data_IF_804544602246
#
_entry.id   IF_804544602246
#
_cell.length_a   1.000
_cell.length_b   1.000
_cell.length_c   1.000
_cell.angle_alpha   90.00
_cell.angle_beta   90.00
_cell.angle_gamma   90.00
#
_symmetry.space_group_name_H-M   'P 1'
#
loop_
_entity.id
_entity.type
_entity.pdbx_description
1 polymer ?
#
# COMPACT_ATOMS: atom_id res chain seq x y z
N UNK A 1 19.75 -9.05 4.98
CA UNK A 1 19.22 -9.70 3.90
C UNK A 1 17.45 -8.73 3.52
N UNK A 2 16.92 -8.97 2.32
CA UNK A 2 15.90 -7.62 2.11
C UNK A 2 14.57 -8.53 1.98
N UNK A 3 13.94 -8.23 1.91
CA UNK A 3 12.26 -8.88 1.82
C UNK A 3 11.63 -7.79 1.08
N UNK A 4 11.14 -7.73 -0.19
CA UNK A 4 10.51 -6.72 -0.49
C UNK A 4 8.90 -6.90 -1.05
N UNK A 5 7.69 -6.77 -0.41
CA UNK A 5 6.31 -7.38 -0.68
C UNK A 5 5.53 -6.20 -0.92
N UNK A 6 5.87 -6.63 -2.88
CA UNK A 6 4.85 -6.02 -3.88
C UNK A 6 4.10 -6.69 -4.53
N UNK A 7 3.94 -7.57 -4.19
CA UNK A 7 2.20 -8.57 -4.73
C UNK A 7 0.82 -7.37 -4.35
N UNK A 8 0.01 -7.45 -5.09
CA UNK A 8 -1.07 -7.14 -4.83
C UNK A 8 -1.93 -7.24 -5.90
N UNK A 9 -3.40 -7.19 -5.45
CA UNK A 9 -4.68 -7.25 -6.22
C UNK A 9 -5.68 -6.30 -6.10
N UNK A 10 -6.47 -5.70 -7.08
CA UNK A 10 -7.06 -4.86 -6.89
C UNK A 10 -8.73 -5.22 -7.36
N UNK A 11 -9.39 -5.15 -6.45
CA UNK A 11 -10.69 -4.72 -6.96
C UNK A 11 -11.74 -3.45 -6.79
N UNK A 12 -12.70 -2.70 -8.04
CA UNK A 12 -13.16 -1.74 -7.39
C UNK A 12 -14.53 -1.72 -7.80
N UNK A 13 -15.67 -1.02 -7.15
CA UNK A 13 -16.98 -1.29 -7.16
C UNK A 13 -17.68 -1.25 -5.95
N UNK A 14 -19.36 -1.04 -5.99
CA UNK A 14 -20.00 -0.44 -4.65
C UNK A 14 -19.65 -1.90 -3.82
N UNK A 15 -19.53 -1.60 -2.11
CA UNK A 15 -19.11 -2.59 -1.35
C UNK A 15 -20.38 -3.94 -1.62
N UNK A 16 -21.96 -3.40 -2.13
CA UNK A 16 -22.31 -4.11 -1.33
C UNK A 16 -22.22 -5.35 -2.73
N UNK A 17 -22.04 -4.41 -4.13
CA UNK A 17 -22.15 -5.28 -4.98
C UNK A 17 -21.04 -6.23 -5.57
N UNK A 18 -19.91 -5.87 -4.76
CA UNK A 18 -17.94 -6.07 -5.09
C UNK A 18 -18.46 -7.84 -4.35
N UNK A 19 -19.08 -7.82 -3.37
CA UNK A 19 -19.16 -8.94 -2.70
C UNK A 19 -17.86 -9.20 -1.91
N UNK A 20 -18.39 -10.21 -0.75
CA UNK A 20 -17.72 -10.87 0.14
C UNK A 20 -16.18 -11.90 -0.54
N UNK A 21 -17.01 -12.16 -1.72
CA UNK A 21 -15.68 -12.95 -2.67
C UNK A 21 -14.52 -12.24 -2.98
N UNK A 22 -15.06 -11.09 -3.12
CA UNK A 22 -13.88 -10.26 -3.98
C UNK A 22 -12.92 -9.87 -2.93
N UNK A 23 -14.24 -9.05 -1.88
CA UNK A 23 -13.10 -8.23 -0.86
C UNK A 23 -12.46 -9.62 -0.08
N UNK A 24 -12.62 -10.61 0.35
CA UNK A 24 -11.57 -11.76 0.96
C UNK A 24 -10.71 -11.87 0.22
N UNK A 25 -10.57 -12.56 -1.39
CA UNK A 25 -9.51 -12.29 -2.12
C UNK A 25 -8.50 -11.19 -1.74
N UNK A 26 -8.93 -10.15 -2.15
CA UNK A 26 -7.84 -8.72 -1.59
C UNK A 26 -7.33 -8.93 -0.38
N UNK A 27 -7.75 -8.94 0.60
CA UNK A 27 -7.08 -9.70 1.83
C UNK A 27 -6.35 -10.60 1.76
N UNK A 28 -6.81 -11.89 1.50
CA UNK A 28 -5.50 -13.04 0.96
C UNK A 28 -4.25 -12.74 0.78
N UNK A 29 -4.50 -11.69 -0.90
CA UNK A 29 -3.42 -11.38 -1.11
C UNK A 29 -2.87 -10.40 -0.81
N UNK A 30 -3.60 -8.95 -0.64
CA UNK A 30 -2.64 -7.61 0.08
C UNK A 30 -2.06 -7.98 1.21
N UNK A 31 -2.73 -8.66 1.90
CA UNK A 31 -2.64 -8.69 3.70
C UNK A 31 -2.00 -9.65 4.20
N UNK A 32 -3.16 -11.11 4.20
CA UNK A 32 -2.45 -12.42 4.83
C UNK A 32 -1.27 -13.03 3.91
N UNK A 33 -1.09 -12.79 2.82
CA UNK A 33 -0.30 -13.25 2.19
C UNK A 33 1.37 -12.75 2.45
N UNK A 34 1.37 -11.32 2.48
CA UNK A 34 2.49 -10.38 3.00
C UNK A 34 2.88 -10.43 4.36
N UNK A 35 1.71 -10.41 5.08
CA UNK A 35 1.93 -11.21 6.83
C UNK A 35 2.68 -12.48 6.66
N UNK A 36 1.73 -13.32 5.82
CA UNK A 36 3.33 -15.05 5.91
C UNK A 36 4.40 -14.90 5.62
N UNK A 37 4.47 -14.53 4.29
CA UNK A 37 5.43 -14.22 3.91
C UNK A 37 6.84 -13.34 5.05
N UNK A 38 6.31 -12.47 5.71
CA UNK A 38 7.33 -11.63 6.36
C UNK A 38 7.31 -12.71 7.67
N UNK A 39 6.36 -13.29 8.59
CA UNK A 39 6.91 -13.94 9.32
C UNK A 39 7.61 -15.01 9.51
N UNK A 40 7.77 -15.44 8.02
CA UNK A 40 8.60 -16.88 7.24
C UNK A 40 10.50 -15.72 7.57
N UNK A 41 10.54 -15.05 7.22
CA UNK A 41 11.78 -14.65 6.99
C UNK A 41 12.10 -13.61 8.49
N UNK A 42 11.51 -12.83 9.70
CA UNK A 42 11.95 -12.43 10.52
C UNK A 42 12.87 -13.54 11.73
N UNK A 43 12.43 -14.83 11.84
CA UNK A 43 13.07 -15.32 12.70
C UNK A 43 14.57 -15.11 12.00
N UNK A 44 14.90 -15.55 10.92
CA UNK A 44 16.49 -15.27 10.39
C UNK A 44 16.82 -13.98 10.46
N UNK A 45 16.10 -12.79 10.16
CA UNK A 45 16.59 -11.88 10.28
C UNK A 45 17.12 -11.42 11.99
N UNK A 46 16.16 -11.81 12.64
CA UNK A 46 16.82 -11.42 13.86
C UNK A 46 17.74 -12.41 14.20
N UNK A 47 17.83 -13.40 14.15
CA UNK A 47 19.26 -14.40 14.51
C UNK A 47 20.54 -13.85 13.82
N UNK A 48 20.48 -13.02 12.47
CA UNK A 48 21.69 -12.54 12.12
C UNK A 48 21.81 -10.83 12.77
N UNK A 49 20.87 -10.31 13.71
CA UNK A 49 20.76 -8.81 14.05
C UNK A 49 20.36 -7.80 12.57
N UNK A 50 20.31 -8.33 11.75
CA UNK A 50 19.66 -7.37 10.61
C UNK A 50 19.01 -7.39 10.17
N UNK A 51 18.04 -6.77 9.16
CA UNK A 51 16.98 -7.21 8.22
C UNK A 51 16.11 -5.92 7.49
N UNK A 52 15.66 -5.78 6.40
CA UNK A 52 14.82 -5.00 5.76
C UNK A 52 13.44 -5.50 5.37
N UNK A 53 12.39 -5.14 5.38
CA UNK A 53 11.42 -5.28 5.21
C UNK A 53 10.73 -3.76 4.35
N UNK A 54 9.88 -4.37 3.26
CA UNK A 54 9.44 -2.84 2.53
C UNK A 54 8.23 -3.39 1.78
N UNK A 55 7.11 -2.75 2.52
CA UNK A 55 5.87 -2.98 1.96
C UNK A 55 5.33 -2.04 0.85
N UNK A 56 4.95 -2.77 -0.66
CA UNK A 56 4.47 -2.07 -1.15
C UNK A 56 2.96 -1.32 -0.84
N UNK A 57 2.94 -0.52 -0.58
CA UNK A 57 1.05 0.16 -0.18
C UNK A 57 0.28 0.46 -1.29
N UNK A 58 0.19 1.80 -1.38
CA UNK A 58 -0.39 2.85 -2.17
C UNK A 58 -1.21 3.83 -1.05
N UNK A 59 -1.11 5.39 -2.04
CA UNK A 59 -2.31 6.29 -1.63
C UNK A 59 -3.55 5.69 -0.88
N UNK A 60 -3.92 4.68 -1.07
CA UNK A 60 -5.28 4.07 -0.04
C UNK A 60 -4.95 3.56 0.87
N UNK A 61 -3.60 3.38 1.65
CA UNK A 61 -3.46 3.29 2.79
C UNK A 61 -3.83 4.35 3.26
N UNK A 62 -4.17 5.68 3.33
CA UNK A 62 -4.00 6.87 3.65
C UNK A 62 -5.44 7.47 3.54
N UNK A 63 -6.02 7.65 2.33
CA UNK A 63 -7.61 8.11 1.59
C UNK A 63 -8.21 6.79 0.65
N UNK A 64 -9.50 7.10 1.36
CA UNK A 64 -10.76 5.89 1.10
C UNK A 64 -10.95 6.74 -0.18
N UNK A 65 -11.43 6.04 -1.56
CA UNK A 65 -12.08 6.56 -2.63
C UNK A 65 -13.04 6.14 -2.80
N UNK A 66 -13.85 6.57 -3.75
CA UNK A 66 -15.75 6.23 -3.64
C UNK A 66 -15.19 4.86 -4.78
N UNK A 67 -15.92 3.53 -4.69
CA UNK A 67 -15.89 2.33 -5.02
C UNK A 67 -14.99 1.76 -4.95
N UNK A 68 -13.64 2.20 -4.03
CA UNK A 68 -12.23 1.53 -3.86
C UNK A 68 -12.32 1.23 -1.92
N UNK A 69 -13.29 1.25 -1.33
CA UNK A 69 -13.02 0.83 0.21
C UNK A 69 -12.59 -0.49 0.54
N UNK A 70 -13.19 -1.87 -0.14
CA UNK A 70 -12.11 -2.98 0.08
C UNK A 70 -10.94 -2.71 0.03
N UNK A 71 -10.08 -2.18 -1.40
CA UNK A 71 -9.21 -2.10 -1.25
C UNK A 71 -8.22 -1.14 -0.07
N UNK A 72 -8.86 -0.29 -0.34
CA UNK A 72 -8.16 1.17 0.88
C UNK A 72 -8.56 0.07 2.03
N UNK A 73 -9.03 -0.38 2.39
CA UNK A 73 -9.15 -1.37 4.08
C UNK A 73 -7.91 -2.57 3.79
N UNK A 74 -7.51 -3.05 2.69
CA UNK A 74 -6.53 -3.84 2.74
C UNK A 74 -5.33 -3.22 2.87
N UNK A 75 -5.09 -1.95 2.55
CA UNK A 75 -3.64 -0.95 2.09
C UNK A 75 -3.57 -0.40 3.71
N UNK A 76 -4.77 -0.08 4.51
CA UNK A 76 -4.83 0.67 5.37
C UNK A 76 -4.38 -0.56 6.57
N UNK A 77 -4.61 -1.54 6.41
CA UNK A 77 -3.83 -2.88 7.27
C UNK A 77 -3.10 -2.97 7.33
N UNK A 78 -2.48 -2.80 5.80
CA UNK A 78 -1.04 -3.07 5.81
C UNK A 78 0.15 -1.76 6.21
N UNK A 79 -0.84 -0.55 6.24
CA UNK A 79 0.13 0.36 6.95
C UNK A 79 0.44 0.40 8.51
N UNK A 80 -1.17 -0.18 8.80
CA UNK A 80 -0.76 -0.09 10.19
C UNK A 80 0.25 -1.69 10.73
N UNK A 81 0.25 -2.68 9.92
CA UNK A 81 1.23 -4.05 10.25
C UNK A 81 2.69 -3.27 10.12
N UNK A 82 2.65 -2.24 8.89
CA UNK A 82 4.34 -1.92 8.56
C UNK A 82 4.72 -1.43 10.04
N UNK A 83 4.01 -0.46 10.41
CA UNK A 83 3.78 0.31 11.36
C UNK A 83 4.67 -0.16 12.87
N UNK A 84 3.60 -0.95 13.20
CA UNK A 84 3.83 -2.41 14.62
C UNK A 84 4.95 -3.18 14.39
N UNK A 85 5.31 -3.32 13.19
CA UNK A 85 6.29 -4.27 12.89
C UNK A 85 7.90 -3.70 12.71
N UNK A 86 7.70 -2.55 12.60
CA UNK A 86 8.83 -1.54 12.72
C UNK A 86 9.25 -0.87 13.85
N UNK A 87 8.40 -0.87 15.07
CA UNK A 87 8.63 -0.85 16.53
C UNK A 87 8.67 -1.71 17.24
N UNK A 88 8.58 -2.94 16.72
CA UNK A 88 8.61 -4.68 17.52
C UNK A 88 9.96 -4.84 17.26
N UNK A 89 10.32 -4.90 15.88
CA UNK A 89 11.67 -5.20 15.20
C UNK A 89 12.89 -4.21 15.68
N UNK A 90 12.83 -2.85 15.68
CA UNK A 90 13.53 -2.26 15.53
C UNK A 90 14.34 -2.69 16.87
N UNK A 91 14.47 -2.92 17.75
CA UNK A 91 15.37 -3.41 18.94
C UNK A 91 16.38 -4.47 18.20
N UNK A 92 16.02 -5.13 17.07
CA UNK A 92 16.82 -6.51 16.48
C UNK A 92 17.63 -6.14 15.39
N UNK A 93 17.83 -5.17 15.07
CA UNK A 93 18.39 -4.45 14.01
C UNK A 93 17.58 -4.40 12.45
N UNK A 94 16.07 -4.61 12.46
CA UNK A 94 15.26 -4.78 11.40
C UNK A 94 14.64 -3.39 11.47
N UNK A 95 14.22 -3.12 9.92
CA UNK A 95 13.69 -2.28 9.91
C UNK A 95 12.32 -2.61 8.80
N UNK A 96 11.50 -1.81 8.80
CA UNK A 96 9.82 -2.14 8.06
C UNK A 96 9.73 -0.94 7.23
N UNK A 97 9.76 -0.75 6.59
CA UNK A 97 9.12 0.29 5.80
C UNK A 97 7.93 0.57 4.85
N UNK A 98 7.06 1.30 4.07
CA UNK A 98 6.17 1.48 3.60
C UNK A 98 6.43 2.55 2.38
N UNK A 99 6.04 1.84 1.32
CA UNK A 99 5.98 2.83 -0.06
C UNK A 99 4.95 2.56 -0.80
N UNK A 100 4.62 4.09 -1.03
CA UNK A 100 3.00 4.52 -1.10
C UNK A 100 2.90 5.28 -2.51
N UNK A 101 2.65 4.29 -3.78
CA UNK A 101 2.76 5.09 -4.78
C UNK A 101 0.97 5.81 -5.62
N UNK A 102 0.97 6.98 -5.58
CA UNK A 102 -0.26 7.60 -5.91
C UNK A 102 -0.04 7.51 -7.68
N UNK A 103 -1.61 6.37 -7.53
CA UNK A 103 -1.84 6.52 -9.13
C UNK A 103 -0.79 6.15 -10.57
N UNK A 104 0.11 5.50 -10.15
CA UNK A 104 1.18 4.78 -11.27
C UNK A 104 0.18 3.51 -12.26
N UNK A 105 0.63 3.98 -13.10
CA UNK A 105 0.46 2.71 -14.28
C UNK A 105 1.35 1.20 -14.39
N UNK A 106 0.76 0.54 -13.81
CA UNK A 106 1.26 -0.95 -13.39
C UNK A 106 0.26 -1.65 -13.71
N UNK A 107 0.44 -3.40 -13.96
CA UNK A 107 -0.07 -3.92 -14.55
C UNK A 107 -1.09 -4.66 -13.59
N UNK A 108 -1.90 -3.73 -12.51
CA UNK A 108 -2.69 -4.37 -11.50
C UNK A 108 -3.88 -3.55 -12.03
N UNK A 109 -3.51 -2.39 -13.04
CA UNK A 109 -4.81 -2.16 -14.10
C UNK A 109 -5.52 -2.91 -15.21
N UNK A 110 -4.49 -3.71 -15.52
CA UNK A 110 -4.97 -5.08 -16.21
C UNK A 110 -5.47 -6.26 -15.62
N UNK A 111 -5.12 -6.03 -14.48
CA UNK A 111 -5.80 -7.45 -14.05
C UNK A 111 -7.22 -6.81 -13.34
N UNK A 112 -7.32 -6.03 -13.38
CA UNK A 112 -8.41 -5.17 -12.66
C UNK A 112 -10.19 -5.65 -13.70
N UNK A 113 -10.53 -6.59 -13.09
CA UNK A 113 -12.17 -6.25 -13.72
C UNK A 113 -12.77 -5.41 -13.74
N UNK A 114 -12.93 -4.53 -15.01
CA UNK A 114 -13.99 -3.45 -15.33
C UNK A 114 -15.51 -3.85 -14.23
N UNK A 115 -16.06 -2.95 -13.29
CA UNK A 115 -16.99 -3.11 -12.47
C UNK A 115 -18.45 -3.30 -13.58
N UNK A 116 -19.33 -4.23 -13.18
CA UNK A 116 -20.68 -3.56 -14.03
C UNK A 116 -21.40 -2.47 -13.61
N UNK A 117 -22.01 -1.99 -14.45
CA UNK A 117 -23.27 -1.12 -14.40
C UNK A 117 -24.46 -1.47 -14.16
N UNK A 118 -24.79 -3.03 -14.13
CA UNK A 118 -25.82 -3.46 -13.60
C UNK A 118 -25.99 -3.28 -11.89
N UNK A 119 -27.07 -2.72 -11.64
CA UNK A 119 -27.56 -2.85 -10.02
C UNK A 119 -27.82 -1.23 -9.94
N UNK A 120 -27.67 -0.37 -8.65
CA UNK A 120 -28.52 0.12 -8.03
C UNK A 120 -27.54 1.36 -8.59
N UNK A 121 -26.10 1.36 -8.77
CA UNK A 121 -25.77 2.46 -8.85
C UNK A 121 -25.16 2.80 -10.47
N UNK A 122 -25.77 2.22 -11.67
CA UNK A 122 -25.62 2.58 -12.95
C UNK A 122 -24.80 2.39 -13.41
N UNK A 123 -24.24 3.83 -14.10
CA UNK A 123 -23.13 4.26 -15.11
C UNK A 123 -21.45 4.00 -14.06
N UNK A 124 -21.80 4.88 -12.55
CA UNK A 124 -21.21 5.49 -12.05
C UNK A 124 -20.16 4.72 -11.66
N UNK A 125 -19.90 3.67 -10.86
CA UNK A 125 -18.64 2.21 -11.03
C UNK A 125 -17.66 2.38 -11.90
N UNK A 126 -17.99 2.25 -12.97
CA UNK A 126 -17.62 2.13 -14.70
C UNK A 126 -17.06 3.37 -15.09
N UNK A 127 -17.63 4.54 -14.82
CA UNK A 127 -16.99 5.99 -15.42
C UNK A 127 -15.84 5.73 -14.12
N UNK A 128 -15.99 5.93 -12.71
CA UNK A 128 -14.66 5.88 -12.03
C UNK A 128 -13.87 5.05 -12.29
N UNK A 129 -14.23 3.88 -12.71
CA UNK A 129 -13.09 3.14 -12.81
C UNK A 129 -12.17 3.46 -14.36
N UNK A 130 -12.71 4.08 -15.31
CA UNK A 130 -12.23 4.00 -16.81
C UNK A 130 -11.45 5.42 -16.57
N UNK A 131 -12.31 6.54 -15.56
CA UNK A 131 -11.00 8.11 -15.05
C UNK A 131 -10.29 7.44 -14.66
N UNK A 132 -10.51 6.26 -13.15
CA UNK A 132 -8.93 5.76 -12.70
C UNK A 132 -7.84 5.45 -13.92
N UNK A 133 -8.38 4.28 -14.44
CA UNK A 133 -7.42 4.07 -15.63
C UNK A 133 -6.78 4.49 -16.55
N UNK A 134 -7.62 5.97 -16.72
CA UNK A 134 -7.13 7.13 -17.92
C UNK A 134 -5.72 7.47 -17.17
N UNK A 135 -6.18 8.25 -15.74
CA UNK A 135 -5.13 8.52 -14.88
C UNK A 135 -3.88 7.72 -14.58
N UNK A 136 -3.97 6.51 -14.25
CA UNK A 136 -2.96 5.54 -14.22
C UNK A 136 -2.16 5.58 -15.61
N UNK A 137 -2.44 5.15 -16.83
CA UNK A 137 -2.28 4.85 -17.87
C UNK A 137 -1.15 6.22 -18.09
N UNK A 138 -1.49 7.43 -17.85
CA UNK A 138 -0.86 8.60 -17.99
C UNK A 138 0.82 8.86 -17.78
N UNK A 139 0.67 7.65 -16.66
CA UNK A 139 1.45 7.94 -15.38
C UNK A 139 2.61 6.80 -15.81
N UNK A 140 3.22 6.23 -16.58
CA UNK A 140 3.81 4.93 -17.01
C UNK A 140 5.70 4.96 -16.55
N UNK A 141 6.31 6.23 -15.96
CA UNK A 141 7.33 6.27 -15.55
C UNK A 141 7.34 6.12 -14.00
N UNK A 142 7.71 4.71 -13.53
CA UNK A 142 8.01 4.42 -12.84
C UNK A 142 8.85 4.36 -11.73
N UNK A 143 10.29 5.29 -12.20
CA UNK A 143 11.26 4.96 -11.56
C UNK A 143 11.21 6.09 -10.42
N UNK A 144 10.41 7.04 -10.38
CA UNK A 144 10.08 7.55 -8.71
C UNK A 144 9.37 6.71 -7.85
N UNK A 145 9.14 5.72 -8.06
CA UNK A 145 8.62 4.74 -7.52
C UNK A 145 9.63 3.39 -6.88
N UNK A 146 10.19 3.10 -7.96
CA UNK A 146 11.41 2.42 -7.63
C UNK A 146 12.57 2.69 -7.11
N UNK A 147 13.27 3.88 -7.31
CA UNK A 147 14.01 4.63 -6.54
C UNK A 147 13.90 4.72 -4.84
N UNK A 148 11.94 5.10 -4.51
CA UNK A 148 12.18 5.00 -3.69
C UNK A 148 12.03 3.53 -2.89
N UNK A 149 11.32 2.50 -3.53
CA UNK A 149 12.19 1.21 -2.68
C UNK A 149 13.47 0.86 -2.64
N UNK A 150 14.56 1.00 -3.48
CA UNK A 150 15.89 1.28 -3.45
C UNK A 150 16.04 1.59 -2.48
N UNK A 151 15.71 2.99 -2.23
CA UNK A 151 16.06 4.13 -1.04
C UNK A 151 15.74 2.96 0.66
N UNK A 152 14.58 2.87 -0.08
CA UNK A 152 13.77 2.41 1.45
C UNK A 152 14.32 0.79 1.72
N UNK A 153 14.87 0.01 1.05
CA UNK A 153 15.72 -1.20 0.83
C UNK A 153 17.08 -1.03 1.75
N UNK A 154 18.20 0.21 1.18
CA UNK A 154 19.09 -0.14 0.95
C UNK A 154 19.75 1.10 2.14
N UNK A 155 18.72 2.13 2.09
CA UNK A 155 18.84 3.46 2.80
C UNK A 155 20.33 2.94 4.70
N UNK A 156 21.16 3.45 5.22
CA UNK A 156 21.22 3.16 6.66
C UNK A 156 19.97 3.47 7.16
N UNK A 157 19.59 4.71 7.42
CA UNK A 157 18.26 5.54 7.87
C UNK A 157 17.59 5.40 7.34
N UNK A 158 16.65 4.73 6.53
CA UNK A 158 15.44 4.53 5.85
C UNK A 158 14.10 5.43 6.46
N UNK A 159 13.86 6.15 5.58
CA UNK A 159 11.70 6.68 6.44
C UNK A 159 11.45 5.34 6.48
N UNK A 160 10.17 5.78 7.43
CA UNK A 160 9.37 4.61 7.68
C UNK A 160 8.08 4.23 6.65
N UNK A 161 8.03 5.69 6.35
CA UNK A 161 6.86 5.75 4.90
C UNK A 161 7.22 6.38 4.08
N UNK A 162 7.16 6.26 2.54
CA UNK A 162 7.44 6.59 1.53
C UNK A 162 6.57 6.97 0.67
N UNK A 163 5.68 8.51 0.49
CA UNK A 163 4.56 9.16 -0.49
C UNK A 163 5.36 9.29 -1.57
N UNK A 164 5.11 8.20 -2.43
CA UNK A 164 5.13 8.96 -4.12
C UNK A 164 4.58 9.26 -5.25
N UNK A 165 3.79 10.60 -4.93
CA UNK A 165 3.39 11.04 -6.23
C UNK A 165 4.03 11.73 -7.43
N UNK A 166 3.22 11.88 -8.35
CA UNK A 166 3.63 13.03 -9.78
C UNK A 166 3.15 13.91 -8.98
N UNK A 167 4.42 15.13 -8.72
CA UNK A 167 4.22 16.40 -8.48
C UNK A 167 3.35 17.12 -7.28
N UNK A 168 2.93 17.99 -6.96
CA UNK A 168 2.19 18.15 -5.79
C UNK A 168 1.15 17.95 -5.49
N UNK A 169 0.51 16.82 -4.77
CA UNK A 169 -0.94 16.76 -4.71
C UNK A 169 -1.38 16.99 -3.16
N UNK A 170 -2.70 17.23 -3.27
CA UNK A 170 -3.18 17.16 -1.41
C UNK A 170 -3.07 16.02 -0.93
N UNK A 171 -3.04 15.17 -1.49
CA UNK A 171 -2.67 14.19 -0.32
C UNK A 171 -1.71 13.66 0.03
N UNK A 172 -0.32 14.49 -0.02
CA UNK A 172 1.11 14.69 0.68
C UNK A 172 0.29 15.74 1.72
N UNK A 173 -0.74 16.63 1.98
CA UNK A 173 -0.83 17.09 3.13
C UNK A 173 -1.31 16.20 4.02
N UNK A 174 -1.82 15.50 3.78
CA UNK A 174 -2.92 14.24 4.45
C UNK A 174 -1.80 13.06 5.11
N UNK A 175 -0.79 12.80 4.49
CA UNK A 175 0.20 12.15 4.41
C UNK A 175 1.62 12.81 5.83
N UNK A 176 1.58 14.14 5.37
CA UNK A 176 2.64 14.55 6.33
C UNK A 176 2.04 14.76 8.14
N UNK A 177 0.80 15.37 7.67
CA UNK A 177 0.09 15.30 9.04
C UNK A 177 -0.51 14.03 9.83
N UNK A 178 -0.67 12.85 9.03
CA UNK A 178 -0.44 11.68 9.78
C UNK A 178 0.57 11.15 10.52
N UNK A 179 2.31 11.74 9.10
CA UNK A 179 3.34 11.07 9.85
C UNK A 179 3.79 11.51 11.12
N UNK A 180 3.60 13.10 10.77
CA UNK A 180 3.66 14.10 12.21
C UNK A 180 3.01 14.06 13.24
N UNK A 181 1.97 13.52 13.46
CA UNK A 181 0.98 12.66 14.42
C UNK A 181 1.66 11.37 14.67
N UNK A 182 1.68 10.63 14.29
CA UNK A 182 2.26 9.38 14.78
C UNK A 182 3.50 9.54 15.07
N UNK A 183 4.52 10.25 15.14
CA UNK A 183 5.92 10.59 15.39
C UNK A 183 5.69 11.37 16.84
N UNK A 184 5.17 12.22 16.74
CA UNK A 184 4.38 13.29 18.16
C UNK A 184 4.54 11.73 19.01
N UNK A 185 3.18 11.20 18.60
CA UNK A 185 2.35 10.37 19.98
C UNK A 185 3.53 9.41 20.19
N UNK A 186 4.31 8.33 19.47
CA UNK A 186 5.15 7.61 20.19
C UNK A 186 6.21 7.92 20.67
N UNK A 187 6.51 8.81 20.91
CA UNK A 187 8.08 10.23 21.68
C UNK A 187 7.25 9.91 22.93
N UNK A 188 6.33 9.93 23.62
CA UNK A 188 5.52 9.55 24.34
C UNK A 188 5.02 8.52 25.13
N UNK A 189 5.31 7.58 24.71
CA UNK A 189 5.17 6.01 25.22
C UNK A 189 6.11 5.41 25.02
#
# INVERSE_FOLDING_TARGET
DILINNAGIFSMGPMEVLGEGNLRRQFETNVFGTFALTNLVIPQMRERGSGRIVNVTSAGAFLARQYMAGYAATKHAMDAITIGLDLELKPFNIRVCSVAPVQYGTSIADNTAMPSADGPYGDQPVDHYKEWREIASGRSDLSPVTDAIADAATNPNPKQRYLVAPGTLPIMDIFDAKVQFDEERWKQT
#
